data_IF_346850119648
#
_entry.id   IF_346850119648
#
_cell.length_a   1.000
_cell.length_b   1.000
_cell.length_c   1.000
_cell.angle_alpha   90.00
_cell.angle_beta   90.00
_cell.angle_gamma   90.00
#
_symmetry.space_group_name_H-M   'P 1'
#
loop_
_entity.id
_entity.type
_entity.pdbx_description
1 polymer ?
#
# COMPACT_ATOMS: atom_id res chain seq x y z
N UNK A 1 4.80 17.86 5.71
CA UNK A 1 5.93 17.58 4.68
C UNK A 1 5.19 15.55 4.21
N UNK A 2 5.07 15.02 5.20
CA UNK A 2 5.40 13.50 5.15
C UNK A 2 3.65 13.40 4.44
N UNK A 3 2.86 13.99 5.04
CA UNK A 3 1.49 14.52 4.05
C UNK A 3 1.08 14.70 3.11
N UNK A 4 2.46 15.65 2.22
CA UNK A 4 2.11 16.04 1.25
C UNK A 4 2.93 15.39 0.08
N UNK A 5 3.81 14.44 0.62
CA UNK A 5 4.89 13.76 -0.27
C UNK A 5 3.65 11.88 -0.62
N UNK A 6 2.83 12.05 0.48
CA UNK A 6 1.42 10.69 -0.07
C UNK A 6 0.87 10.86 -0.70
N UNK A 7 0.14 12.13 -0.92
CA UNK A 7 -0.85 12.55 -1.93
C UNK A 7 -0.09 12.83 -2.93
N UNK A 8 1.18 13.35 -3.14
CA UNK A 8 1.64 13.53 -4.36
C UNK A 8 2.43 12.11 -5.07
N UNK A 9 2.55 11.17 -4.12
CA UNK A 9 3.24 10.02 -4.87
C UNK A 9 1.57 8.93 -5.07
N UNK A 10 0.60 9.45 -4.29
CA UNK A 10 -1.08 8.96 -4.81
C UNK A 10 -1.48 9.13 -5.90
N UNK A 11 -1.04 10.60 -6.19
CA UNK A 11 -1.44 10.85 -7.11
C UNK A 11 -0.48 10.78 -9.04
N UNK A 12 0.55 10.71 -8.48
CA UNK A 12 1.50 9.98 -9.27
C UNK A 12 1.68 9.14 -9.88
N UNK A 13 0.62 7.82 -8.89
CA UNK A 13 0.19 6.09 -9.27
C UNK A 13 -1.06 6.49 -9.69
N UNK A 14 -2.09 7.50 -9.68
CA UNK A 14 -3.14 7.17 -10.37
C UNK A 14 -2.47 7.96 -11.91
N UNK A 15 -1.87 8.94 -12.02
CA UNK A 15 -1.56 8.98 -13.37
C UNK A 15 -0.76 8.44 -14.58
N UNK A 16 -0.02 7.14 -13.80
CA UNK A 16 0.21 6.19 -14.56
C UNK A 16 -0.52 4.99 -15.54
N UNK A 17 -1.68 4.96 -14.17
CA UNK A 17 -2.87 4.04 -14.01
C UNK A 17 -3.17 4.12 -15.65
N UNK A 18 -3.54 5.18 -15.53
CA UNK A 18 -4.32 6.33 -16.71
C UNK A 18 -4.13 6.40 -17.92
N UNK A 19 -2.67 6.87 -17.44
CA UNK A 19 -2.04 6.55 -19.13
C UNK A 19 -1.57 5.26 -19.62
N UNK A 20 -1.53 4.34 -18.46
CA UNK A 20 -1.82 2.97 -18.76
C UNK A 20 -2.81 2.09 -19.67
N UNK A 21 -4.17 2.40 -19.14
CA UNK A 21 -5.58 2.34 -19.32
C UNK A 21 -5.41 3.04 -20.67
N UNK A 22 -5.51 4.23 -21.10
CA UNK A 22 -5.37 5.08 -21.97
C UNK A 22 -4.92 4.59 -23.40
N UNK A 23 -3.49 3.71 -23.47
CA UNK A 23 -2.69 2.98 -23.86
C UNK A 23 -2.99 1.16 -24.60
N UNK A 24 -4.01 1.07 -23.63
CA UNK A 24 -5.25 -0.16 -24.15
C UNK A 24 -5.82 -0.33 -25.29
N UNK A 25 -6.89 1.43 -25.39
CA UNK A 25 -7.77 1.54 -26.14
C UNK A 25 -7.12 2.52 -27.17
N UNK A 26 -6.10 2.58 -27.37
CA UNK A 26 -5.49 3.52 -28.04
C UNK A 26 -5.80 2.53 -29.76
N UNK A 27 -6.35 3.78 -30.74
CA UNK A 27 -6.44 3.14 -32.20
C UNK A 27 -5.14 2.49 -33.21
N UNK A 28 -5.03 1.43 -32.70
CA UNK A 28 -4.25 0.73 -33.96
C UNK A 28 -3.16 1.58 -34.17
N UNK A 29 -4.17 2.42 -35.35
CA UNK A 29 -3.66 3.02 -36.45
C UNK A 29 -2.82 4.29 -36.22
N UNK A 30 -3.11 4.85 -34.68
CA UNK A 30 -2.03 6.09 -34.26
C UNK A 30 -0.96 5.97 -33.53
N UNK A 31 0.21 5.13 -34.46
CA UNK A 31 1.62 5.08 -33.95
C UNK A 31 2.17 6.25 -33.02
N UNK A 32 1.97 7.51 -33.58
CA UNK A 32 2.41 8.66 -32.83
C UNK A 32 2.06 9.01 -31.87
N UNK A 33 0.88 8.68 -31.54
CA UNK A 33 0.04 8.95 -29.80
C UNK A 33 0.34 7.60 -29.01
N UNK A 34 0.76 6.00 -29.32
CA UNK A 34 0.84 5.25 -28.89
C UNK A 34 2.44 5.06 -28.38
N UNK A 35 3.71 6.13 -29.33
CA UNK A 35 4.62 6.68 -28.95
C UNK A 35 4.97 7.47 -27.76
N UNK A 36 4.42 8.71 -28.06
CA UNK A 36 4.11 9.80 -27.04
C UNK A 36 3.46 8.99 -25.50
N UNK A 37 2.75 8.31 -25.89
CA UNK A 37 1.79 7.80 -24.33
C UNK A 37 2.53 6.50 -23.77
N UNK A 38 3.51 6.05 -24.58
CA UNK A 38 4.80 5.00 -23.73
C UNK A 38 6.05 6.35 -23.72
N UNK A 39 6.48 7.04 -24.16
CA UNK A 39 7.07 8.07 -23.03
C UNK A 39 7.00 8.89 -22.20
N UNK A 40 5.71 9.23 -22.43
CA UNK A 40 5.32 10.05 -21.07
C UNK A 40 5.05 9.58 -20.07
N UNK A 41 4.39 7.60 -20.28
CA UNK A 41 4.40 6.50 -19.37
C UNK A 41 5.91 6.47 -18.51
N UNK A 42 7.36 6.33 -19.10
CA UNK A 42 8.40 6.25 -18.92
C UNK A 42 8.94 7.30 -18.17
N UNK A 43 8.36 8.09 -18.40
CA UNK A 43 8.83 9.79 -17.65
C UNK A 43 8.21 9.60 -16.17
N UNK A 44 6.77 9.20 -16.46
CA UNK A 44 6.14 9.48 -15.00
C UNK A 44 6.51 8.01 -14.20
N UNK A 45 6.94 7.09 -14.55
CA UNK A 45 7.42 5.77 -13.95
C UNK A 45 8.31 6.42 -13.46
N UNK A 46 9.76 7.10 -13.87
CA UNK A 46 10.74 7.58 -13.05
C UNK A 46 10.58 8.59 -11.99
N UNK A 47 9.41 9.06 -12.07
CA UNK A 47 9.08 10.65 -11.22
C UNK A 47 8.45 9.69 -10.10
N UNK A 48 7.83 8.54 -10.39
CA UNK A 48 7.10 7.46 -8.92
C UNK A 48 8.56 7.15 -8.44
N UNK A 49 8.97 6.53 -9.08
CA UNK A 49 10.44 5.75 -8.31
C UNK A 49 11.00 6.95 -7.30
N UNK A 50 11.22 7.67 -8.00
CA UNK A 50 12.10 9.28 -6.97
C UNK A 50 10.90 9.63 -6.03
N UNK A 51 9.96 9.68 -6.46
CA UNK A 51 8.55 9.83 -4.91
C UNK A 51 8.69 8.37 -4.26
N UNK A 52 8.40 7.56 -4.31
CA UNK A 52 8.97 6.62 -3.89
C UNK A 52 10.13 5.88 -2.65
N UNK A 53 11.49 6.82 -3.56
CA UNK A 53 12.50 6.72 -2.66
C UNK A 53 12.65 7.64 -1.51
N UNK A 54 11.99 9.38 -2.02
CA UNK A 54 11.57 10.23 -1.06
C UNK A 54 10.75 9.72 0.02
N UNK A 55 9.50 9.51 -0.19
CA UNK A 55 8.63 8.68 0.50
C UNK A 55 9.33 7.11 1.73
N UNK A 56 10.04 6.50 1.42
CA UNK A 56 10.93 5.63 2.14
C UNK A 56 12.14 6.33 3.09
N UNK A 57 12.39 7.66 2.45
CA UNK A 57 13.74 8.01 3.05
C UNK A 57 13.11 8.88 4.36
N UNK A 58 11.73 9.52 4.24
CA UNK A 58 10.90 10.29 4.77
C UNK A 58 10.20 9.46 5.97
N UNK A 59 9.68 8.10 5.88
CA UNK A 59 9.48 7.15 6.31
C UNK A 59 10.62 6.25 7.58
N UNK A 60 11.81 6.66 7.19
CA UNK A 60 12.82 6.08 8.36
C UNK A 60 12.98 6.72 9.45
N UNK A 61 11.78 6.16 10.38
CA UNK A 61 12.73 6.22 11.94
C UNK A 61 14.12 6.07 12.27
N UNK A 62 14.84 6.76 12.39
CA UNK A 62 16.12 6.24 12.66
C UNK A 62 16.05 5.23 13.49
N UNK A 63 16.57 3.78 13.10
CA UNK A 63 16.19 2.74 14.25
C UNK A 63 17.04 2.61 15.07
N UNK A 64 17.59 3.30 16.10
CA UNK A 64 18.42 3.16 16.95
C UNK A 64 18.44 2.20 17.56
N UNK A 65 19.46 1.24 16.71
CA UNK A 65 20.01 -0.02 17.37
C UNK A 65 18.97 -0.51 18.70
N UNK A 66 18.12 -1.22 18.57
CA UNK A 66 17.19 -1.46 20.00
C UNK A 66 18.27 -2.18 20.83
N UNK A 67 19.11 -1.31 21.96
CA UNK A 67 19.78 -1.82 23.08
C UNK A 67 18.89 -3.20 23.87
N UNK A 68 19.30 -4.36 24.39
CA UNK A 68 18.34 -5.33 24.78
C UNK A 68 17.48 -5.02 25.91
N UNK A 69 17.54 -4.11 26.45
CA UNK A 69 17.45 -2.98 27.49
C UNK A 69 16.15 -2.39 27.61
N UNK A 70 15.69 -1.85 26.27
CA UNK A 70 14.53 -0.91 26.28
C UNK A 70 13.12 -1.39 26.82
N UNK A 71 12.64 -1.03 27.47
CA UNK A 71 11.37 -1.63 27.89
C UNK A 71 10.30 -1.04 26.69
N UNK A 72 9.92 -2.10 26.29
CA UNK A 72 8.74 -2.53 25.24
C UNK A 72 7.14 -1.50 25.32
N UNK A 73 7.15 -0.54 24.48
CA UNK A 73 5.89 0.31 24.79
C UNK A 73 5.12 -0.41 24.99
N UNK A 74 4.13 0.23 26.09
CA UNK A 74 3.09 -0.07 26.93
C UNK A 74 1.73 -0.98 25.86
N UNK A 75 2.19 -0.63 24.74
CA UNK A 75 1.17 -1.37 23.89
C UNK A 75 1.12 -2.77 22.97
N UNK A 76 2.52 -2.77 23.34
CA UNK A 76 3.09 -4.61 22.44
C UNK A 76 2.58 -5.67 24.03
N UNK A 77 1.93 -5.44 24.72
CA UNK A 77 1.49 -6.27 25.82
C UNK A 77 0.45 -7.18 24.90
N UNK A 78 0.66 -8.53 24.96
CA UNK A 78 -0.56 -9.41 24.54
C UNK A 78 -1.48 -9.18 24.31
N UNK A 79 -2.37 -8.66 23.40
CA UNK A 79 -4.16 -8.36 23.54
C UNK A 79 -4.41 -9.79 24.20
N UNK A 80 -5.47 -10.21 24.96
CA UNK A 80 -5.91 -11.24 25.76
C UNK A 80 -6.64 -11.79 24.60
N UNK A 81 -6.77 -12.93 24.79
CA UNK A 81 -7.21 -13.75 23.30
C UNK A 81 -8.73 -13.63 23.45
N UNK A 82 -9.24 -13.06 22.21
CA UNK A 82 -10.77 -13.14 22.53
C UNK A 82 -11.63 -14.47 22.82
N UNK A 83 -12.20 -14.24 23.58
CA UNK A 83 -13.20 -15.76 24.42
C UNK A 83 -14.03 -15.76 23.38
N UNK A 84 -13.98 -16.65 22.59
CA UNK A 84 -14.75 -16.94 21.62
C UNK A 84 -15.79 -18.13 22.47
N UNK A 85 -16.72 -17.35 23.05
CA UNK A 85 -17.94 -18.04 23.47
C UNK A 85 -19.10 -19.04 22.31
N UNK A 86 -18.41 -19.94 21.27
CA UNK A 86 -19.52 -20.54 20.46
C UNK A 86 -20.57 -21.36 21.18
N UNK A 87 -21.82 -20.53 21.21
CA UNK A 87 -22.56 -21.35 21.61
C UNK A 87 -23.19 -22.91 21.66
N UNK A 88 -22.95 -23.67 22.37
CA UNK A 88 -22.38 -24.66 22.11
C UNK A 88 -24.23 -25.02 21.90
N UNK A 89 -25.17 -25.68 21.03
CA UNK A 89 -26.16 -25.98 20.43
C UNK A 89 -26.59 -27.67 21.55
N UNK A 90 -27.44 -27.27 22.41
CA UNK A 90 -28.00 -28.12 23.19
C UNK A 90 -28.61 -29.45 22.40
N UNK A 91 -27.78 -30.88 22.70
CA UNK A 91 -27.88 -32.09 22.31
C UNK A 91 -30.00 -32.28 22.81
N UNK A 92 -30.33 -32.35 21.79
CA UNK A 92 -31.81 -33.03 21.92
C UNK A 92 -31.72 -34.66 22.96
N UNK A 93 -32.64 -34.54 23.74
CA UNK A 93 -33.24 -35.11 24.27
C UNK A 93 -33.88 -36.92 23.68
N UNK A 94 -33.23 -37.74 23.94
CA UNK A 94 -33.34 -39.07 23.50
C UNK A 94 -34.24 -39.44 24.51
N UNK A 95 -35.70 -39.32 23.69
CA UNK A 95 -36.70 -40.12 24.66
C UNK A 95 -36.85 -41.62 24.44
N UNK A 96 -36.67 -42.77 24.84
CA UNK A 96 -37.43 -44.29 24.62
C UNK A 96 -38.34 -44.44 25.15
#
# INVERSE_FOLDING_TARGET
MAKTIDLELTRAEVEVIELEARLRVVPMNDTQLSDALKAALVAKKERLAKLRTLNAAAGRPTRVAEDPNQPLPLHATRRPPLKRSVPQRPKAKTTK
#
